data_IF_631892258650
#
_entry.id   IF_631892258650
#
_cell.length_a   1.000
_cell.length_b   1.000
_cell.length_c   1.000
_cell.angle_alpha   90.00
_cell.angle_beta   90.00
_cell.angle_gamma   90.00
#
_symmetry.space_group_name_H-M   'P 1'
#
loop_
_entity.id
_entity.type
_entity.pdbx_description
1 polymer ?
#
# COMPACT_ATOMS: atom_id res chain seq x y z
N UNK A 1 11.62 16.28 29.74
CA UNK A 1 12.01 15.06 28.76
C UNK A 1 10.87 15.28 27.98
N UNK A 2 11.26 15.22 26.81
CA UNK A 2 10.42 15.53 25.19
C UNK A 2 10.03 14.17 25.01
N UNK A 3 8.59 13.90 25.28
CA UNK A 3 7.75 13.41 24.58
C UNK A 3 8.30 12.79 23.51
N UNK A 4 8.81 11.45 22.97
CA UNK A 4 9.38 11.18 21.69
C UNK A 4 8.55 11.40 20.70
N UNK A 5 8.39 11.70 19.65
CA UNK A 5 6.87 11.96 19.21
C UNK A 5 6.43 10.55 18.37
N UNK A 6 5.25 10.28 18.34
CA UNK A 6 4.95 8.98 18.54
C UNK A 6 5.57 8.77 16.37
N UNK A 7 5.17 7.69 16.19
CA UNK A 7 5.59 7.17 15.07
C UNK A 7 4.55 7.10 14.20
N UNK A 8 4.49 7.79 13.40
CA UNK A 8 3.27 7.95 12.63
C UNK A 8 2.82 6.73 11.46
N UNK A 9 4.02 6.32 11.33
CA UNK A 9 3.82 5.31 10.18
C UNK A 9 3.28 4.14 11.08
N UNK A 10 4.27 3.61 12.23
CA UNK A 10 4.28 2.12 12.95
C UNK A 10 2.63 2.72 13.28
N UNK A 11 1.97 3.73 13.59
CA UNK A 11 0.72 3.81 14.21
C UNK A 11 -0.62 3.66 12.97
N UNK A 12 -0.16 3.95 11.39
CA UNK A 12 -1.14 4.24 10.77
C UNK A 12 -1.06 2.39 10.21
N UNK A 13 -0.27 2.00 10.46
CA UNK A 13 -0.41 0.40 10.40
C UNK A 13 -0.84 -0.79 11.05
N UNK A 14 -0.68 -0.07 12.49
CA UNK A 14 -1.63 -0.77 13.88
C UNK A 14 -2.83 0.11 13.53
N UNK A 15 -3.36 0.88 13.32
CA UNK A 15 -4.92 1.13 13.04
C UNK A 15 -5.49 0.36 11.92
N UNK A 16 -4.45 0.40 11.06
CA UNK A 16 -4.81 -0.16 9.85
C UNK A 16 -5.73 -1.67 10.07
N UNK A 17 -4.13 -2.14 10.46
CA UNK A 17 -4.43 -3.72 10.46
C UNK A 17 -5.43 -3.96 11.60
N UNK A 18 -5.45 -3.36 12.50
CA UNK A 18 -6.91 -3.32 13.93
C UNK A 18 -8.70 -3.08 13.11
N UNK A 19 -8.19 -2.10 11.58
CA UNK A 19 -9.52 -2.15 11.05
C UNK A 19 -9.86 -3.25 10.38
N UNK A 20 -8.71 -3.61 9.49
CA UNK A 20 -8.62 -4.70 8.94
C UNK A 20 -9.73 -5.82 9.68
N UNK A 21 -9.00 -6.57 10.72
CA UNK A 21 -9.05 -7.46 11.25
C UNK A 21 -10.67 -7.12 12.19
N UNK A 22 -10.97 -6.04 12.26
CA UNK A 22 -12.64 -5.82 12.62
C UNK A 22 -13.47 -6.32 11.20
N UNK A 23 -12.86 -6.04 10.72
CA UNK A 23 -13.53 -6.03 9.10
C UNK A 23 -13.96 -7.49 8.85
N UNK A 24 -12.98 -8.29 8.51
CA UNK A 24 -12.93 -9.47 8.83
C UNK A 24 -13.96 -10.52 10.07
N UNK A 25 -13.97 -10.14 11.36
CA UNK A 25 -15.07 -10.46 12.07
C UNK A 25 -16.33 -10.43 11.83
N UNK A 26 -16.45 -8.95 11.54
CA UNK A 26 -17.92 -8.39 11.15
C UNK A 26 -18.61 -9.09 10.17
N UNK A 27 -17.42 -9.27 8.60
CA UNK A 27 -17.81 -10.01 7.30
C UNK A 27 -18.24 -11.39 7.64
N UNK A 28 -18.06 -12.05 8.88
CA UNK A 28 -17.17 -13.66 8.90
C UNK A 28 -16.45 -13.90 7.36
N UNK A 29 -15.29 -13.17 7.51
CA UNK A 29 -14.33 -13.65 6.48
C UNK A 29 -13.01 -14.61 6.70
N UNK A 30 -13.04 -15.48 6.58
CA UNK A 30 -12.53 -16.66 7.03
C UNK A 30 -11.28 -17.33 6.25
N UNK A 31 -10.00 -17.48 6.80
CA UNK A 31 -9.07 -18.27 6.49
C UNK A 31 -9.27 -19.43 5.63
N UNK A 32 -8.25 -20.12 4.98
CA UNK A 32 -8.36 -21.80 4.37
C UNK A 32 -8.63 -22.59 5.79
N UNK A 33 -8.58 -22.35 6.98
CA UNK A 33 -8.56 -23.15 7.67
C UNK A 33 -9.89 -23.23 8.63
N UNK A 34 -10.88 -22.32 7.82
CA UNK A 34 -12.07 -22.00 8.72
C UNK A 34 -11.72 -20.95 9.93
N UNK A 35 -11.02 -20.51 10.20
CA UNK A 35 -10.90 -19.21 11.45
C UNK A 35 -11.21 -17.91 10.87
N UNK A 36 -11.78 -17.15 11.57
CA UNK A 36 -11.89 -16.16 11.13
C UNK A 36 -10.53 -15.17 10.28
N UNK A 37 -9.83 -14.80 9.67
CA UNK A 37 -9.25 -14.28 9.03
C UNK A 37 -8.42 -13.28 9.82
N UNK A 38 -6.70 -13.17 10.30
CA UNK A 38 -6.64 -11.78 10.26
C UNK A 38 -5.41 -11.04 9.48
N UNK A 39 -4.88 -9.75 9.84
CA UNK A 39 -3.93 -9.68 9.37
C UNK A 39 -2.61 -9.78 9.70
N UNK A 40 -2.61 -10.18 10.42
CA UNK A 40 -1.38 -11.21 11.16
C UNK A 40 -1.18 -12.31 10.64
N UNK A 41 -2.29 -13.06 10.15
CA UNK A 41 -2.34 -14.43 9.19
C UNK A 41 -1.51 -14.05 8.12
N UNK A 42 -2.24 -12.97 7.09
CA UNK A 42 -2.03 -12.40 5.99
C UNK A 42 -0.48 -12.07 6.08
N UNK A 43 0.07 -11.61 6.55
CA UNK A 43 1.49 -10.85 7.36
C UNK A 43 2.51 -12.21 7.18
N UNK A 44 2.36 -13.22 8.33
CA UNK A 44 2.93 -14.50 8.31
C UNK A 44 3.12 -15.04 6.61
N UNK A 45 2.02 -15.18 6.22
CA UNK A 45 1.67 -15.73 4.74
C UNK A 45 2.18 -15.20 3.16
N UNK A 46 2.63 -13.28 3.53
CA UNK A 46 3.09 -12.47 2.98
C UNK A 46 4.49 -13.30 3.28
N UNK A 47 5.16 -13.18 4.31
CA UNK A 47 6.54 -13.43 5.05
C UNK A 47 7.29 -14.33 4.50
N UNK A 48 6.37 -15.42 4.76
CA UNK A 48 6.92 -17.06 4.64
C UNK A 48 7.30 -17.31 3.15
N UNK A 49 8.74 -18.55 3.55
CA UNK A 49 9.45 -18.35 2.28
C UNK A 49 8.58 -19.78 0.71
N UNK A 50 7.50 -19.76 1.31
CA UNK A 50 6.87 -20.77 0.51
C UNK A 50 6.20 -20.05 -0.73
N UNK A 51 5.78 -20.76 -2.04
CA UNK A 51 5.63 -20.67 -3.10
C UNK A 51 4.41 -19.91 -3.23
N UNK A 52 3.87 -19.02 -3.40
CA UNK A 52 2.75 -18.02 -3.73
C UNK A 52 2.25 -18.01 -5.33
N UNK A 53 1.11 -19.16 -5.31
CA UNK A 53 0.64 -19.84 -7.14
C UNK A 53 -0.50 -18.63 -6.55
N UNK A 54 -1.34 -19.06 -7.81
CA UNK A 54 -2.63 -18.05 -7.93
C UNK A 54 -3.80 -18.22 -7.00
N UNK A 55 -3.96 -19.37 -6.47
CA UNK A 55 -5.20 -19.89 -5.65
C UNK A 55 -4.35 -19.55 -4.04
N UNK A 56 -3.46 -18.73 -3.96
CA UNK A 56 -2.80 -18.53 -2.39
C UNK A 56 -3.69 -17.37 -1.95
N UNK A 57 -4.03 -17.42 -0.50
CA UNK A 57 -4.98 -16.16 0.28
C UNK A 57 -3.88 -14.83 0.08
N UNK A 58 -2.76 -15.13 0.41
CA UNK A 58 -1.62 -13.73 -0.14
C UNK A 58 -1.67 -13.30 -1.51
N UNK A 59 -1.96 -14.05 -3.11
CA UNK A 59 -2.15 -13.74 -3.84
C UNK A 59 -3.77 -12.78 -3.94
N UNK A 60 -5.01 -13.75 -3.51
CA UNK A 60 -6.04 -13.03 -3.43
C UNK A 60 -6.20 -12.14 -2.49
N UNK A 61 -5.50 -11.45 -1.38
CA UNK A 61 -5.95 -10.29 -1.01
C UNK A 61 -4.53 -9.30 -1.50
N UNK A 62 -3.98 -9.85 -1.93
CA UNK A 62 -3.17 -8.40 -3.22
C UNK A 62 -4.15 -8.43 -3.92
N UNK A 63 -4.61 -8.80 -4.71
CA UNK A 63 -5.58 -8.93 -6.23
C UNK A 63 -6.70 -7.81 -5.64
N UNK A 64 -7.34 -7.91 -4.13
CA UNK A 64 -8.65 -7.53 -3.69
C UNK A 64 -8.40 -6.09 -3.08
N UNK A 65 -7.30 -5.70 -2.37
CA UNK A 65 -6.92 -4.55 -1.97
C UNK A 65 -6.07 -3.76 -3.33
N UNK A 66 -5.51 -4.59 -4.03
CA UNK A 66 -4.89 -3.48 -5.59
C UNK A 66 -6.36 -3.60 -6.35
N UNK A 67 -7.35 -4.49 -6.32
CA UNK A 67 -9.05 -3.59 -7.12
C UNK A 67 -9.51 -2.71 -6.45
N UNK A 68 -9.58 -2.60 -4.89
CA UNK A 68 -9.89 -1.80 -4.30
C UNK A 68 -9.35 -0.33 -4.38
N UNK A 69 -7.92 -0.22 -4.35
CA UNK A 69 -6.64 1.01 -4.68
C UNK A 69 -7.09 1.68 -5.93
N UNK A 70 -7.00 0.66 -7.41
CA UNK A 70 -7.89 1.53 -8.62
C UNK A 70 -9.23 2.05 -8.54
N UNK A 71 -10.14 1.47 -7.35
CA UNK A 71 -11.25 1.83 -7.66
C UNK A 71 -11.23 3.27 -6.97
N UNK A 72 -10.67 3.29 -5.73
CA UNK A 72 -10.45 5.16 -5.30
C UNK A 72 -9.38 5.88 -5.96
N UNK A 73 -8.48 5.37 -7.09
CA UNK A 73 -7.89 6.21 -7.64
C UNK A 73 -9.26 6.79 -9.30
N UNK A 74 -10.18 5.98 -9.41
CA UNK A 74 -11.17 6.10 -10.35
C UNK A 74 -11.88 7.71 -9.46
N UNK A 75 -12.58 7.14 -8.32
CA UNK A 75 -13.61 8.24 -7.39
C UNK A 75 -12.39 9.24 -7.50
N UNK A 76 -10.88 9.74 -7.01
CA UNK A 76 -10.08 10.73 -6.95
C UNK A 76 -10.18 10.90 -8.70
N UNK A 77 -10.30 10.22 -9.56
CA UNK A 77 -9.92 11.16 -11.00
C UNK A 77 -11.69 11.82 -11.39
N UNK A 78 -12.74 11.23 -10.58
CA UNK A 78 -14.01 11.43 -11.11
C UNK A 78 -14.16 13.48 -10.33
N UNK A 79 -13.11 13.22 -9.16
CA UNK A 79 -13.12 14.33 -8.39
C UNK A 79 -12.12 15.91 -9.38
N UNK A 80 -11.68 15.35 -10.41
CA UNK A 80 -10.96 15.94 -11.05
C UNK A 80 -10.99 16.77 -12.42
N UNK A 81 -11.52 17.93 -12.38
CA UNK A 81 -11.76 18.85 -13.72
C UNK A 81 -10.99 18.68 -15.02
N UNK A 82 -11.42 17.52 -15.28
CA UNK A 82 -10.92 17.38 -16.89
C UNK A 82 -11.17 18.32 -18.45
N UNK A 83 -12.48 19.02 -17.74
CA UNK A 83 -12.64 19.66 -18.88
C UNK A 83 -12.05 21.17 -18.53
N UNK A 84 -10.76 21.52 -19.30
CA UNK A 84 -9.91 22.73 -18.61
C UNK A 84 -10.38 24.13 -19.76
N UNK A 85 -11.72 23.54 -19.88
CA UNK A 85 -12.44 24.81 -20.42
C UNK A 85 -13.87 25.56 -19.55
N UNK A 86 -13.61 24.61 -18.27
CA UNK A 86 -15.21 24.50 -17.45
C UNK A 86 -14.56 26.03 -16.33
N UNK A 87 -16.05 26.32 -15.65
CA UNK A 87 -15.77 27.42 -14.72
C UNK A 87 -15.39 26.87 -13.43
N UNK A 88 -15.49 25.12 -12.85
CA UNK A 88 -15.81 24.89 -11.94
C UNK A 88 -14.69 24.83 -11.21
N UNK A 89 -14.93 24.93 -9.83
CA UNK A 89 -13.66 24.65 -8.99
C UNK A 89 -13.36 22.93 -8.37
N UNK A 90 -12.30 22.62 -7.99
CA UNK A 90 -12.09 20.98 -6.78
C UNK A 90 -12.83 21.42 -5.53
N UNK A 91 -13.23 20.64 -5.20
CA UNK A 91 -13.94 19.94 -3.98
C UNK A 91 -12.67 19.13 -2.98
N UNK A 92 -11.70 20.74 -3.16
CA UNK A 92 -10.01 19.89 -2.33
C UNK A 92 -10.66 19.20 -1.01
N UNK A 93 -11.54 18.60 -0.06
CA UNK A 93 -12.11 18.16 1.04
C UNK A 93 -12.18 16.85 0.58
N UNK A 94 -12.90 16.66 -0.37
CA UNK A 94 -13.39 15.31 -0.71
C UNK A 94 -11.87 14.64 -1.66
N UNK A 95 -11.08 15.47 -2.45
CA UNK A 95 -9.91 14.94 -2.69
C UNK A 95 -8.71 14.28 -1.81
N UNK A 96 -9.23 15.12 -0.54
CA UNK A 96 -7.85 14.72 0.52
C UNK A 96 -8.51 13.39 1.01
N UNK A 97 -9.56 13.12 0.91
CA UNK A 97 -10.37 12.02 1.60
C UNK A 97 -10.52 10.33 0.29
N UNK A 98 -10.24 11.07 -0.79
CA UNK A 98 -9.88 9.64 -1.37
C UNK A 98 -8.67 9.61 -1.63
N UNK A 99 -7.78 10.85 -1.21
CA UNK A 99 -6.38 10.34 -0.90
C UNK A 99 -5.86 9.24 0.22
N UNK A 100 -6.42 9.27 1.46
CA UNK A 100 -6.51 8.51 2.38
C UNK A 100 -7.68 7.36 2.50
N UNK A 101 -8.24 7.17 1.64
CA UNK A 101 -8.57 5.62 1.16
C UNK A 101 -7.82 5.15 0.43
N UNK A 102 -7.53 5.61 -0.92
CA UNK A 102 -5.82 5.01 -1.27
C UNK A 102 -4.87 4.10 -0.50
N UNK A 103 -4.40 5.62 0.76
CA UNK A 103 -3.80 5.21 1.93
C UNK A 103 -4.00 4.07 2.75
N UNK A 104 -5.53 3.44 3.19
CA UNK A 104 -6.13 2.61 3.64
C UNK A 104 -5.79 0.87 3.04
N UNK A 105 -5.71 1.63 1.62
CA UNK A 105 -5.69 -0.24 0.87
C UNK A 105 -4.30 -0.26 0.22
N UNK A 106 -3.21 0.93 0.22
CA UNK A 106 -2.04 0.98 0.42
C UNK A 106 -1.09 0.11 1.25
N UNK A 107 -1.90 0.54 2.60
CA UNK A 107 -1.22 0.05 3.83
C UNK A 107 -2.13 -1.31 4.10
N UNK A 108 -2.87 -1.73 3.88
CA UNK A 108 -3.46 -3.08 3.09
C UNK A 108 -2.54 -4.25 2.42
N UNK A 109 -2.14 -3.65 1.10
CA UNK A 109 -1.49 -4.10 0.21
C UNK A 109 -0.01 -4.59 0.80
N UNK A 110 0.59 -3.39 1.20
CA UNK A 110 1.76 -3.80 2.34
C UNK A 110 2.04 -4.55 3.27
N UNK A 111 1.45 -4.30 4.07
CA UNK A 111 1.01 -5.81 5.22
C UNK A 111 0.62 -6.96 4.79
N UNK A 112 -0.10 -7.17 3.77
CA UNK A 112 -0.52 -8.81 3.09
C UNK A 112 0.51 -9.18 2.15
N UNK A 113 1.30 -8.15 2.12
CA UNK A 113 2.95 -8.70 1.04
C UNK A 113 4.02 -9.29 1.84
N UNK A 114 3.68 -9.07 3.34
CA UNK A 114 4.72 -9.05 4.57
C UNK A 114 5.39 -8.01 4.97
N UNK A 115 5.01 -6.55 4.54
CA UNK A 115 6.10 -5.49 4.93
C UNK A 115 5.29 -5.17 6.33
N UNK A 116 5.93 -4.62 7.33
CA UNK A 116 5.45 -3.68 8.64
C UNK A 116 5.85 -2.52 7.69
N UNK A 117 5.96 -1.88 8.75
CA UNK A 117 6.39 -0.12 8.91
C UNK A 117 7.68 0.06 8.76
N UNK A 118 8.46 -0.28 9.52
CA UNK A 118 9.83 -0.74 9.59
C UNK A 118 10.89 -0.81 7.91
N UNK A 119 10.41 -2.15 7.88
CA UNK A 119 10.57 -2.52 6.22
C UNK A 119 9.96 -2.03 4.84
N UNK A 120 8.84 -1.22 5.09
CA UNK A 120 8.61 -0.49 4.23
C UNK A 120 9.50 1.26 4.04
N UNK A 121 9.57 1.24 5.52
CA UNK A 121 10.56 2.59 5.61
C UNK A 121 11.72 2.31 4.90
N UNK A 122 12.33 1.35 5.35
CA UNK A 122 13.72 0.53 4.90
C UNK A 122 14.20 0.37 3.06
N UNK A 123 12.85 0.16 3.08
CA UNK A 123 12.68 -0.23 1.23
C UNK A 123 13.07 1.05 0.73
N UNK A 124 11.79 2.12 1.41
CA UNK A 124 11.86 3.62 0.67
C UNK A 124 13.23 4.27 0.48
N UNK A 125 14.05 4.14 1.75
CA UNK A 125 15.02 4.79 1.75
C UNK A 125 16.16 3.98 0.48
N UNK A 126 16.05 3.18 0.60
CA UNK A 126 17.03 2.45 -0.33
C UNK A 126 16.27 2.64 -1.89
N UNK A 127 15.12 2.89 -2.13
CA UNK A 127 14.69 3.32 -3.83
C UNK A 127 14.66 4.70 -3.63
N UNK A 128 14.64 5.46 -2.60
CA UNK A 128 14.81 6.97 -3.00
C UNK A 128 16.27 6.77 -3.20
N UNK A 129 17.45 6.23 -2.56
CA UNK A 129 19.02 6.52 -2.72
C UNK A 129 19.24 5.94 -4.66
N UNK A 130 18.31 5.06 -4.67
CA UNK A 130 18.67 4.56 -6.47
C UNK A 130 18.13 5.50 -7.41
N UNK A 131 16.86 6.11 -6.81
CA UNK A 131 16.32 7.00 -7.60
C UNK A 131 17.53 8.44 -7.81
N UNK A 132 18.11 9.33 -6.77
CA UNK A 132 18.69 9.95 -6.73
C UNK A 132 20.08 9.83 -7.71
N UNK A 133 20.70 8.59 -7.66
CA UNK A 133 21.59 8.25 -8.18
C UNK A 133 21.56 7.89 -9.63
N UNK A 134 19.95 7.64 -10.11
CA UNK A 134 19.94 8.04 -11.48
C UNK A 134 19.49 9.41 -12.41
N UNK A 135 18.87 10.04 -11.38
CA UNK A 135 19.04 11.58 -11.55
C UNK A 135 20.53 12.14 -12.25
N UNK A 136 21.45 11.89 -11.62
CA UNK A 136 23.01 11.94 -11.14
C UNK A 136 23.81 11.34 -12.47
N UNK A 137 23.00 10.06 -13.42
CA UNK A 137 23.81 9.57 -14.12
C UNK A 137 22.65 10.36 -15.70
N UNK A 138 22.38 11.52 -15.59
CA UNK A 138 21.57 12.28 -16.83
C UNK A 138 20.15 10.89 -17.00
N UNK A 139 19.35 10.56 -16.25
CA UNK A 139 18.49 9.15 -16.47
C UNK A 139 17.25 9.87 -18.14
N UNK A 140 17.32 8.91 -18.47
CA UNK A 140 16.51 8.82 -19.78
C UNK A 140 16.47 7.46 -20.24
N UNK A 141 14.62 7.39 -20.70
CA UNK A 141 14.61 6.26 -21.19
C UNK A 141 15.39 5.41 -21.79
N UNK A 142 16.20 5.83 -22.65
CA UNK A 142 17.12 5.06 -23.28
C UNK A 142 18.05 4.41 -22.43
N UNK A 143 18.62 4.54 -21.35
CA UNK A 143 19.73 4.47 -20.15
C UNK A 143 18.88 3.83 -18.80
N UNK A 144 17.35 3.97 -19.02
CA UNK A 144 16.75 2.79 -17.69
C UNK A 144 17.35 1.59 -17.96
N UNK A 145 17.91 0.92 -16.93
CA UNK A 145 18.05 -0.66 -16.61
C UNK A 145 17.58 -1.00 -15.46
N UNK A 146 17.17 -1.75 -14.93
CA UNK A 146 15.88 -1.95 -13.72
C UNK A 146 16.72 -3.25 -12.96
N UNK A 147 17.91 -3.30 -13.59
CA UNK A 147 19.13 -4.11 -12.46
C UNK A 147 19.58 -3.78 -10.94
N UNK A 148 19.52 -2.09 -11.03
CA UNK A 148 19.58 -1.59 -9.90
C UNK A 148 18.72 -1.88 -8.59
N UNK A 149 17.39 -2.20 -9.29
CA UNK A 149 16.52 -2.78 -7.97
C UNK A 149 16.34 -4.12 -7.63
N UNK A 150 17.25 -4.83 -8.20
CA UNK A 150 17.30 -6.59 -7.40
C UNK A 150 18.56 -6.20 -6.15
N UNK A 151 18.82 -5.20 -6.19
CA UNK A 151 19.70 -5.17 -4.53
C UNK A 151 18.94 -4.55 -3.51
N UNK A 152 17.47 -4.08 -3.61
CA UNK A 152 16.65 -3.65 -2.44
C UNK A 152 15.95 -5.14 -2.11
N UNK A 153 16.29 -5.06 -0.36
CA UNK A 153 15.82 -6.10 0.38
C UNK A 153 15.09 -6.52 1.55
#
# INVERSE_FOLDING_TARGET
MSAKQPDMLAEIFRMQSLLNDYVFAKRDIRDGEGNTLTMQKLVELGESEAAKGPNTETNQWLANYLSALDDESRELREELLWKWWSKDSLDMQNIRVEIVDQLHFWVSLALTSGMDAEKVYDLYLQKNQVNLERQDQDYSKATKDESDNLNIK
#
